data_IF_381388397850
#
_entry.id   IF_381388397850
#
_cell.length_a   1.000
_cell.length_b   1.000
_cell.length_c   1.000
_cell.angle_alpha   90.00
_cell.angle_beta   90.00
_cell.angle_gamma   90.00
#
_symmetry.space_group_name_H-M   'P 1'
#
loop_
_entity.id
_entity.type
_entity.pdbx_description
1 polymer ?
#
# COMPACT_ATOMS: atom_id res chain seq x y z
N UNK A 1 -28.38 23.76 11.87
CA UNK A 1 -28.07 22.51 12.52
C UNK A 1 -26.70 22.78 13.40
N UNK A 2 -26.89 22.39 14.36
CA UNK A 2 -25.17 22.37 15.37
C UNK A 2 -24.83 21.04 14.69
N UNK A 3 -23.45 21.15 14.29
CA UNK A 3 -22.32 20.32 13.88
C UNK A 3 -21.94 19.98 15.93
N UNK A 4 -22.23 18.98 16.17
CA UNK A 4 -21.30 17.89 17.04
C UNK A 4 -19.62 18.26 16.91
N UNK A 5 -19.04 19.08 17.59
CA UNK A 5 -17.82 18.61 17.73
C UNK A 5 -17.81 17.58 18.48
N UNK A 6 -17.01 16.71 17.97
CA UNK A 6 -16.80 15.17 18.71
C UNK A 6 -15.22 15.63 19.36
N UNK A 7 -15.14 16.09 20.74
CA UNK A 7 -14.22 16.65 21.78
C UNK A 7 -13.94 15.30 22.31
N UNK A 8 -14.14 13.84 21.91
CA UNK A 8 -13.34 13.18 22.86
C UNK A 8 -12.71 12.04 21.95
N UNK A 9 -11.23 12.22 22.62
CA UNK A 9 -10.02 11.49 22.15
C UNK A 9 -10.58 10.09 22.64
N UNK A 10 -10.21 9.10 21.62
CA UNK A 10 -10.57 7.80 21.53
C UNK A 10 -9.48 6.87 21.56
N UNK A 11 -9.32 6.13 22.30
CA UNK A 11 -8.74 4.72 22.88
C UNK A 11 -8.11 4.01 21.36
N UNK A 12 -7.04 3.48 21.54
CA UNK A 12 -6.76 2.52 20.18
C UNK A 12 -7.95 1.39 19.81
N UNK A 13 -8.24 0.89 20.84
CA UNK A 13 -9.33 -0.23 21.18
C UNK A 13 -10.51 0.49 20.98
N UNK A 14 -10.90 1.22 21.53
CA UNK A 14 -12.15 2.43 21.23
C UNK A 14 -12.11 2.71 19.89
N UNK A 15 -11.28 2.77 19.30
CA UNK A 15 -11.32 3.26 17.37
C UNK A 15 -11.64 2.59 16.62
N UNK A 16 -11.25 1.40 17.19
CA UNK A 16 -11.38 -0.50 16.10
C UNK A 16 -12.81 -0.77 16.46
N UNK A 17 -13.66 -0.40 17.96
CA UNK A 17 -14.62 -0.60 17.75
C UNK A 17 -15.60 0.01 17.06
N UNK A 18 -15.52 1.33 17.20
CA UNK A 18 -16.32 1.98 16.73
C UNK A 18 -16.18 1.74 14.97
N UNK A 19 -14.92 1.88 14.56
CA UNK A 19 -14.82 1.43 13.45
C UNK A 19 -15.50 0.34 12.34
N UNK A 20 -15.77 -0.87 13.78
CA UNK A 20 -16.85 -2.32 13.85
C UNK A 20 -17.80 -1.77 13.20
N UNK A 21 -18.33 -0.91 14.13
CA UNK A 21 -20.09 0.15 14.22
C UNK A 21 -20.02 0.98 13.06
N UNK A 22 -19.64 1.47 12.79
CA UNK A 22 -19.89 2.58 11.43
C UNK A 22 -19.75 1.63 9.98
N UNK A 23 -19.32 0.54 10.18
CA UNK A 23 -19.12 -0.94 9.11
C UNK A 23 -19.80 -1.58 9.13
N UNK A 24 -20.99 -1.57 10.51
CA UNK A 24 -22.26 -2.51 9.86
C UNK A 24 -23.08 -1.86 8.86
N UNK A 25 -23.33 -0.96 9.15
CA UNK A 25 -24.09 -0.25 7.53
C UNK A 25 -23.32 -0.46 6.23
N UNK A 26 -24.14 -0.69 4.69
CA UNK A 26 -23.69 -0.74 3.73
C UNK A 26 -23.15 0.82 2.86
N UNK A 27 -23.64 1.68 3.95
CA UNK A 27 -23.11 3.00 3.11
C UNK A 27 -22.20 3.40 4.00
N UNK A 28 -20.77 4.20 3.57
CA UNK A 28 -19.68 4.17 4.26
C UNK A 28 -19.99 5.87 3.87
N UNK A 29 -19.73 6.92 4.97
CA UNK A 29 -19.60 8.43 5.59
C UNK A 29 -17.99 8.29 5.77
N UNK A 30 -17.72 8.71 4.35
CA UNK A 30 -16.50 9.24 4.29
C UNK A 30 -15.60 10.06 5.83
N UNK A 31 -17.05 11.29 5.52
CA UNK A 31 -16.35 12.33 6.84
C UNK A 31 -16.32 11.64 8.19
N UNK A 32 -17.21 10.76 8.47
CA UNK A 32 -17.19 10.48 10.00
C UNK A 32 -16.57 9.45 10.03
N UNK A 33 -15.83 8.40 8.84
CA UNK A 33 -14.51 7.94 9.49
C UNK A 33 -13.14 8.08 9.35
N UNK A 34 -12.96 9.34 8.98
CA UNK A 34 -11.52 10.33 8.63
C UNK A 34 -11.72 11.17 10.06
N UNK A 35 -12.96 11.39 10.49
CA UNK A 35 -12.94 12.37 11.78
C UNK A 35 -12.83 11.51 13.15
N UNK A 36 -13.07 9.99 12.85
CA UNK A 36 -12.96 8.80 14.04
C UNK A 36 -11.24 8.35 14.01
N UNK A 37 -10.91 8.57 12.87
CA UNK A 37 -9.51 8.11 12.98
C UNK A 37 -8.80 9.41 12.80
N UNK A 38 -8.86 10.40 12.96
CA UNK A 38 -8.05 11.86 13.52
C UNK A 38 -8.35 11.66 15.27
N UNK A 39 -9.95 11.93 15.59
CA UNK A 39 -10.20 11.49 17.00
C UNK A 39 -9.52 10.69 17.73
N UNK A 40 -8.33 9.68 17.23
CA UNK A 40 -7.34 9.01 18.01
C UNK A 40 -5.84 9.48 18.04
N UNK A 41 -5.39 9.94 18.97
CA UNK A 41 -4.11 10.26 19.30
C UNK A 41 -2.91 9.47 19.46
N UNK A 42 -2.21 9.18 18.11
CA UNK A 42 -0.98 8.09 18.17
C UNK A 42 -0.27 7.41 19.74
N UNK A 43 -0.35 6.59 20.11
CA UNK A 43 0.56 6.61 21.39
C UNK A 43 1.14 4.86 20.99
N UNK A 44 2.12 4.84 20.80
CA UNK A 44 3.49 3.90 20.60
C UNK A 44 3.15 2.52 21.34
N UNK A 45 2.75 2.62 23.04
CA UNK A 45 2.06 1.67 23.32
C UNK A 45 1.30 0.68 22.58
N UNK A 46 0.33 1.35 22.08
CA UNK A 46 -0.94 0.48 21.39
C UNK A 46 -0.87 -0.49 20.52
N UNK A 47 -0.16 0.52 19.45
CA UNK A 47 0.74 -0.55 18.14
C UNK A 47 1.81 -0.70 18.03
N UNK A 48 2.35 -0.42 18.67
CA UNK A 48 3.88 -1.13 18.42
C UNK A 48 4.12 -2.83 18.30
N UNK A 49 3.38 -3.40 18.77
CA UNK A 49 2.63 -4.74 18.56
C UNK A 49 2.89 -5.32 16.83
N UNK A 50 1.95 -4.41 16.58
CA UNK A 50 1.90 -4.58 15.33
C UNK A 50 3.15 -3.89 14.29
N UNK A 51 3.78 -3.05 14.58
CA UNK A 51 4.72 -2.50 13.73
C UNK A 51 6.16 -3.41 13.56
N UNK A 52 6.25 -3.98 12.87
CA UNK A 52 7.33 -4.87 12.21
C UNK A 52 7.96 -4.41 11.21
N UNK A 53 9.15 -3.81 11.01
CA UNK A 53 9.53 -3.60 9.68
C UNK A 53 10.36 -4.69 8.96
N UNK A 54 11.06 -4.00 7.90
CA UNK A 54 11.70 -4.88 6.96
C UNK A 54 12.68 -3.99 6.49
N UNK A 55 14.42 -4.24 6.36
CA UNK A 55 15.18 -3.65 6.18
C UNK A 55 15.40 -2.79 4.21
N UNK A 56 14.65 -3.69 3.83
CA UNK A 56 14.60 -3.57 1.98
C UNK A 56 13.34 -3.00 1.85
N UNK A 57 12.59 -3.16 2.10
CA UNK A 57 10.93 -2.54 1.90
C UNK A 57 9.85 -2.42 3.24
N UNK A 58 8.79 -1.48 2.46
CA UNK A 58 7.78 -1.26 3.93
C UNK A 58 6.99 -2.49 3.69
N UNK A 59 7.06 -2.88 4.96
CA UNK A 59 5.71 -4.10 5.49
C UNK A 59 4.14 -3.29 5.74
N UNK A 60 3.65 -4.48 5.61
CA UNK A 60 2.10 -4.35 5.48
C UNK A 60 1.28 -5.46 6.72
N UNK A 61 1.10 -4.71 8.28
CA UNK A 61 1.24 -5.10 9.20
C UNK A 61 -0.55 -5.24 9.52
N UNK A 62 -1.56 -6.56 9.21
CA UNK A 62 -2.58 -6.55 9.65
C UNK A 62 -3.18 -6.23 11.14
N UNK A 63 -3.80 -5.54 11.39
CA UNK A 63 -4.23 -5.00 13.33
C UNK A 63 -5.60 -5.85 13.18
N UNK A 64 -6.40 -5.45 12.21
CA UNK A 64 -8.17 -6.12 12.30
C UNK A 64 -8.81 -6.53 10.80
N UNK A 65 -9.31 -7.69 10.88
CA UNK A 65 -9.58 -7.88 9.78
C UNK A 65 -11.10 -7.22 9.32
N UNK A 66 -11.53 -6.45 10.26
CA UNK A 66 -13.01 -5.86 10.48
C UNK A 66 -14.28 -7.21 10.56
N UNK A 67 -15.31 -6.91 10.11
CA UNK A 67 -16.36 -7.73 9.85
C UNK A 67 -16.55 -8.12 8.64
N UNK A 68 -15.30 -8.26 7.93
CA UNK A 68 -15.34 -8.76 6.18
C UNK A 68 -15.74 -7.44 5.45
N UNK A 69 -16.04 -6.33 6.01
CA UNK A 69 -16.24 -5.12 5.50
C UNK A 69 -14.97 -3.74 5.12
N UNK A 70 -14.04 -4.19 5.49
CA UNK A 70 -12.70 -3.17 5.96
C UNK A 70 -11.65 -3.84 6.66
N UNK A 71 -10.37 -3.53 5.90
CA UNK A 71 -9.24 -4.32 6.65
C UNK A 71 -8.37 -3.10 7.19
N UNK A 72 -7.84 -3.51 8.68
CA UNK A 72 -6.80 -2.03 9.27
C UNK A 72 -5.92 -2.74 9.61
N UNK A 73 -4.73 -2.00 9.02
CA UNK A 73 -3.25 -2.73 8.93
C UNK A 73 -2.38 -1.07 9.19
N UNK A 74 -1.08 -1.38 10.20
CA UNK A 74 0.20 -0.84 9.74
C UNK A 74 0.71 -0.90 8.71
N UNK A 75 1.33 0.24 8.01
CA UNK A 75 2.57 0.01 6.71
C UNK A 75 3.68 1.00 7.90
N UNK A 76 4.71 -0.12 7.95
CA UNK A 76 5.79 0.41 8.27
C UNK A 76 6.94 0.68 7.41
N UNK A 77 7.56 1.65 7.00
CA UNK A 77 8.60 2.59 6.69
C UNK A 77 9.80 3.03 7.40
N UNK A 78 10.76 2.15 6.74
CA UNK A 78 12.06 2.76 6.82
C UNK A 78 12.61 4.07 6.20
N UNK A 79 13.78 4.22 6.28
CA UNK A 79 14.61 5.81 6.10
C UNK A 79 13.92 5.41 4.08
N UNK A 80 13.74 6.16 3.67
CA UNK A 80 13.93 6.22 1.81
C UNK A 80 12.54 5.67 0.98
N UNK A 81 12.18 4.57 2.27
CA UNK A 81 11.11 3.68 1.75
C UNK A 81 9.83 4.31 1.12
N UNK A 82 9.94 3.73 -0.42
CA UNK A 82 8.45 4.23 -1.10
C UNK A 82 7.94 3.21 -2.23
N UNK A 83 6.54 3.26 -1.75
CA UNK A 83 5.62 2.25 -3.15
C UNK A 83 5.62 2.56 -4.00
N UNK A 84 5.57 1.85 -4.68
CA UNK A 84 5.15 2.51 -6.24
C UNK A 84 3.79 3.12 -6.57
N UNK A 85 3.87 3.81 -7.23
CA UNK A 85 1.93 4.79 -7.66
C UNK A 85 1.26 3.21 -8.05
N UNK A 86 0.20 3.72 -7.52
CA UNK A 86 -0.98 2.38 -7.24
C UNK A 86 -2.23 3.06 -7.26
N UNK A 87 -3.37 2.38 -7.53
CA UNK A 87 -5.22 2.18 -7.37
C UNK A 87 -4.93 1.58 -5.94
N UNK A 88 -6.53 1.69 -5.97
CA UNK A 88 -6.91 0.85 -4.89
C UNK A 88 -8.16 -0.03 -4.79
N UNK A 89 -8.01 -0.57 -6.17
CA UNK A 89 -9.13 -1.31 -6.01
C UNK A 89 -10.62 -1.32 -6.47
N UNK A 90 -10.86 -0.12 -6.50
CA UNK A 90 -12.16 0.65 -5.95
C UNK A 90 -12.86 0.57 -4.01
N UNK A 91 -11.49 0.85 -3.36
CA UNK A 91 -12.01 0.75 -2.27
C UNK A 91 -11.54 1.84 -1.74
N UNK A 92 -12.55 2.59 -0.31
CA UNK A 92 -11.25 3.57 -0.16
C UNK A 92 -10.70 3.16 1.00
N UNK A 93 -9.58 4.15 0.62
CA UNK A 93 -8.41 4.05 1.59
C UNK A 93 -8.13 5.78 2.65
N UNK A 94 -7.96 5.18 3.61
CA UNK A 94 -7.65 6.15 4.63
C UNK A 94 -6.27 6.22 5.44
N UNK A 95 -5.32 7.08 5.52
CA UNK A 95 -4.31 6.91 6.03
C UNK A 95 -3.71 7.60 6.75
N UNK A 96 -3.90 7.47 8.49
CA UNK A 96 -3.44 8.21 9.58
C UNK A 96 -1.92 7.77 9.65
N UNK A 97 -1.59 9.38 10.10
CA UNK A 97 -0.04 8.63 10.63
C UNK A 97 -0.10 8.57 11.67
N UNK A 98 1.03 7.40 12.33
CA UNK A 98 1.33 7.48 13.75
C UNK A 98 2.38 7.44 13.91
N UNK A 99 3.56 7.64 13.42
CA UNK A 99 4.86 7.98 13.61
C UNK A 99 5.44 8.55 12.72
N UNK A 100 6.31 10.14 12.49
CA UNK A 100 7.30 10.39 11.96
C UNK A 100 6.66 11.00 10.80
N UNK A 101 6.67 11.11 9.52
CA UNK A 101 5.95 11.86 8.31
C UNK A 101 5.99 11.22 6.92
N UNK A 102 5.27 11.33 6.37
CA UNK A 102 5.18 10.67 5.12
C UNK A 102 4.36 11.38 4.02
N UNK A 103 5.33 11.72 2.96
CA UNK A 103 4.91 12.10 1.70
C UNK A 103 3.73 11.31 0.91
N UNK A 104 2.80 12.10 0.02
CA UNK A 104 1.37 11.48 -0.80
C UNK A 104 1.64 12.16 -1.79
N UNK A 105 2.30 12.17 -2.95
CA UNK A 105 2.40 12.17 -4.02
C UNK A 105 1.16 11.75 -5.11
N UNK A 106 0.34 12.41 -5.56
CA UNK A 106 -0.91 11.97 -6.54
C UNK A 106 -1.03 12.20 -7.74
N UNK A 107 -1.22 11.28 -8.72
CA UNK A 107 -1.30 11.13 -9.79
C UNK A 107 -2.82 10.84 -11.06
N UNK A 108 -2.54 11.51 -11.96
CA UNK A 108 -4.16 11.04 -12.64
C UNK A 108 -3.86 9.77 -13.27
N UNK A 109 -4.84 9.69 -13.69
CA UNK A 109 -4.91 7.97 -14.63
C UNK A 109 -4.33 8.54 -15.78
N UNK A 110 -3.31 7.15 -16.37
CA UNK A 110 -2.86 7.61 -17.89
C UNK A 110 -3.78 7.66 -18.53
N UNK A 111 -3.33 8.25 -19.54
CA UNK A 111 -4.57 8.36 -20.81
C UNK A 111 -4.24 7.01 -21.93
N UNK A 112 -5.09 6.34 -22.14
CA UNK A 112 -4.97 4.87 -22.84
C UNK A 112 -5.46 5.26 -24.00
N UNK A 113 -5.40 6.13 -24.71
CA UNK A 113 -5.42 6.37 -26.69
C UNK A 113 -3.86 6.42 -26.83
N UNK A 114 -3.72 5.27 -27.49
CA UNK A 114 -2.50 4.67 -28.04
C UNK A 114 -2.06 5.38 -29.32
N UNK A 115 -2.94 6.29 -29.76
CA UNK A 115 -2.68 7.56 -30.80
C UNK A 115 -2.04 8.19 -30.72
N UNK A 116 -1.80 9.05 -29.61
CA UNK A 116 -0.71 10.34 -28.76
C UNK A 116 0.84 9.88 -29.18
N UNK A 117 1.50 10.18 -30.01
CA UNK A 117 2.97 10.12 -30.06
C UNK A 117 3.76 10.58 -28.96
N UNK A 118 3.02 11.84 -27.67
CA UNK A 118 3.29 12.60 -26.99
C UNK A 118 3.58 11.72 -25.40
N UNK A 119 4.12 11.59 -24.78
CA UNK A 119 4.65 11.40 -23.40
C UNK A 119 3.87 10.40 -23.15
N UNK A 120 4.05 9.56 -22.72
CA UNK A 120 2.92 8.39 -21.40
C UNK A 120 2.99 8.54 -19.87
N UNK A 121 3.97 9.53 -19.63
CA UNK A 121 4.80 9.98 -18.24
C UNK A 121 3.35 9.86 -17.32
N UNK A 122 3.17 9.55 -15.74
CA UNK A 122 2.11 10.33 -15.31
C UNK A 122 2.42 11.42 -14.34
N UNK A 123 1.22 12.32 -14.36
CA UNK A 123 1.30 13.05 -14.40
C UNK A 123 0.90 13.60 -12.91
N UNK A 124 1.62 14.59 -12.11
CA UNK A 124 1.15 14.38 -11.04
C UNK A 124 0.30 16.28 -10.31
N UNK A 125 -0.76 15.91 -9.89
CA UNK A 125 -1.42 16.24 -9.90
C UNK A 125 -1.98 17.23 -8.65
N UNK A 126 -1.06 16.58 -7.23
CA UNK A 126 -1.45 17.29 -5.92
C UNK A 126 0.07 16.46 -5.14
N UNK A 127 0.47 17.11 -4.25
CA UNK A 127 1.70 16.37 -3.00
C UNK A 127 0.67 17.05 -2.14
N UNK A 128 1.27 16.13 -0.59
CA UNK A 128 0.79 16.34 0.42
C UNK A 128 2.00 15.54 1.99
N UNK A 129 2.05 16.51 2.43
CA UNK A 129 3.60 16.28 3.72
C UNK A 129 2.55 15.76 4.91
N UNK A 130 2.26 14.52 5.16
CA UNK A 130 1.66 14.15 6.30
C UNK A 130 2.64 14.23 7.46
N UNK A 131 2.10 14.81 8.76
CA UNK A 131 2.67 14.67 9.94
C UNK A 131 1.64 13.75 11.06
N UNK A 132 2.34 13.32 12.02
CA UNK A 132 1.80 12.17 13.17
C UNK A 132 0.49 12.88 13.49
N UNK A 133 -0.37 12.23 13.49
CA UNK A 133 -2.03 11.95 14.35
C UNK A 133 -2.85 12.36 12.41
N UNK A 134 -2.28 13.50 11.59
CA UNK A 134 -2.93 13.86 10.16
C UNK A 134 -3.12 12.61 9.78
N UNK A 135 -4.74 12.71 9.02
CA UNK A 135 -5.36 11.90 7.88
C UNK A 135 -5.53 12.47 6.30
N UNK A 136 -5.07 11.45 5.46
CA UNK A 136 -5.53 11.32 4.67
C UNK A 136 -6.64 10.95 3.97
N UNK A 137 -7.51 10.82 2.66
CA UNK A 137 -8.43 10.02 2.55
C UNK A 137 -8.01 10.32 0.99
N UNK A 138 -7.61 8.61 -0.03
CA UNK A 138 -8.15 8.79 -1.15
C UNK A 138 -8.66 7.46 -2.03
N UNK A 139 -9.29 7.96 -3.21
CA UNK A 139 -9.98 6.43 -3.94
C UNK A 139 -9.57 6.48 -5.32
N UNK A 140 -10.06 5.40 -5.90
CA UNK A 140 -9.48 5.71 -7.54
C UNK A 140 -10.10 7.02 -8.50
N UNK A 141 -10.95 7.40 -8.03
CA UNK A 141 -12.14 9.03 -8.70
C UNK A 141 -11.23 10.05 -8.76
N UNK A 142 -10.54 10.23 -6.93
CA UNK A 142 -9.61 11.08 -6.67
C UNK A 142 -8.02 10.98 -7.55
N UNK A 143 -7.82 9.69 -7.99
CA UNK A 143 -6.64 9.56 -8.82
C UNK A 143 -5.99 8.24 -8.09
N UNK A 144 -4.56 8.01 -8.68
CA UNK A 144 -3.07 7.06 -8.27
C UNK A 144 -2.39 7.82 -7.23
N UNK A 145 -1.89 6.82 -6.46
CA UNK A 145 -0.61 7.70 -5.55
C UNK A 145 0.38 6.79 -5.46
N UNK A 146 2.04 7.52 -5.02
CA UNK A 146 2.57 7.06 -4.12
C UNK A 146 2.70 7.25 -3.20
N UNK A 147 3.39 6.88 -2.05
CA UNK A 147 3.83 7.25 -0.77
C UNK A 147 5.39 6.87 -0.22
N UNK A 148 5.42 8.01 0.53
CA UNK A 148 6.93 7.61 0.74
C UNK A 148 7.78 8.17 1.74
N UNK A 149 8.56 7.82 3.01
CA UNK A 149 9.40 7.96 3.61
C UNK A 149 10.47 8.88 3.36
N UNK A 150 10.56 10.04 2.77
CA UNK A 150 11.03 11.08 2.67
C UNK A 150 12.55 11.70 4.02
N UNK A 151 12.45 10.79 4.71
CA UNK A 151 13.27 11.14 5.68
C UNK A 151 14.62 10.13 5.27
N UNK A 152 15.27 10.65 5.87
CA UNK A 152 17.24 9.66 6.08
C UNK A 152 17.17 9.32 7.26
N UNK A 153 16.57 9.87 7.67
CA UNK A 153 16.91 9.14 9.78
C UNK A 153 15.68 8.71 10.39
N UNK A 154 15.18 9.04 10.09
CA UNK A 154 13.56 8.79 10.97
C UNK A 154 12.32 7.40 10.20
N UNK A 155 12.11 6.55 10.54
CA UNK A 155 11.33 5.78 10.14
C UNK A 155 9.78 6.27 10.31
N UNK A 156 8.89 5.76 9.88
CA UNK A 156 7.48 6.43 9.85
C UNK A 156 6.83 5.00 9.79
N UNK A 157 5.63 5.37 10.46
CA UNK A 157 4.38 4.48 10.75
C UNK A 157 2.60 5.01 10.20
N UNK A 158 2.20 4.28 9.43
CA UNK A 158 1.08 4.61 9.03
C UNK A 158 0.01 3.53 9.43
N UNK A 159 -1.41 4.06 9.53
CA UNK A 159 -2.59 3.57 10.05
C UNK A 159 -3.28 3.31 8.55
N UNK A 160 -3.33 2.42 8.00
CA UNK A 160 -4.61 2.47 6.88
C UNK A 160 -5.93 1.31 6.94
N UNK A 161 -6.56 1.57 5.90
CA UNK A 161 -8.09 1.72 6.70
C UNK A 161 -8.15 1.33 5.11
N UNK A 162 -8.58 0.29 4.74
CA UNK A 162 -9.68 -0.28 3.54
C UNK A 162 -10.72 -0.70 3.22
N UNK A 163 -11.70 -0.40 2.73
CA UNK A 163 -13.24 -0.25 2.49
C UNK A 163 -13.44 -0.23 0.90
N UNK A 164 -13.82 -1.16 0.71
CA UNK A 164 -14.53 -2.94 0.99
C UNK A 164 -12.80 -3.59 0.88
N UNK A 165 -12.35 -4.69 2.06
CA UNK A 165 -10.87 -5.11 1.81
C UNK A 165 -10.57 -5.63 0.08
N UNK A 166 -9.28 -5.54 -0.18
CA UNK A 166 -9.37 -6.09 -1.20
C UNK A 166 -7.75 -7.11 -1.33
N UNK A 167 -7.33 -8.04 -1.89
CA UNK A 167 -6.18 -8.79 -2.14
C UNK A 167 -5.36 -8.43 -3.29
N UNK A 168 -5.63 -7.68 -4.64
CA UNK A 168 -4.91 -7.27 -5.70
C UNK A 168 -5.47 -5.35 -5.74
N UNK A 169 -4.36 -5.09 -6.57
CA UNK A 169 -4.02 -4.17 -6.81
C UNK A 169 -3.04 -3.68 -7.88
N UNK A 170 -3.58 -2.68 -9.19
CA UNK A 170 -2.59 -2.08 -9.64
C UNK A 170 -1.21 -1.24 -9.93
N UNK A 171 -0.11 -1.36 -9.93
CA UNK A 171 1.07 -0.81 -9.99
C UNK A 171 1.14 0.03 -11.57
N UNK A 172 1.76 1.38 -11.49
CA UNK A 172 1.79 1.78 -12.53
C UNK A 172 3.41 2.38 -12.54
N UNK A 173 4.19 1.86 -13.65
CA UNK A 173 5.61 2.61 -13.88
C UNK A 173 5.19 4.01 -14.28
N UNK A 174 5.98 4.82 -13.27
CA UNK A 174 6.22 6.46 -13.56
C UNK A 174 6.04 7.06 -15.08
N UNK A 175 7.37 6.57 -16.02
CA UNK A 175 7.57 6.78 -17.05
C UNK A 175 6.82 6.75 -18.37
N UNK A 176 6.33 5.41 -18.10
CA UNK A 176 5.30 4.70 -19.49
C UNK A 176 3.91 4.85 -18.87
N UNK A 177 3.37 5.03 -17.70
CA UNK A 177 2.41 4.49 -17.18
C UNK A 177 1.50 3.39 -17.28
N UNK A 178 1.97 2.21 -17.98
CA UNK A 178 2.03 1.28 -18.03
C UNK A 178 1.69 0.42 -16.50
N UNK A 179 0.79 -0.53 -16.38
CA UNK A 179 0.24 -0.85 -14.78
C UNK A 179 1.07 -2.69 -15.37
N UNK A 180 0.65 -2.80 -13.89
CA UNK A 180 0.54 -4.60 -13.62
C UNK A 180 0.09 -4.50 -12.23
N UNK A 181 -1.05 -5.63 -12.18
CA UNK A 181 -1.65 -6.14 -11.06
C UNK A 181 -0.59 -7.31 -9.93
N UNK A 182 -1.20 -6.30 -8.75
CA UNK A 182 0.14 -7.06 -7.97
C UNK A 182 -1.04 -7.47 -7.09
N UNK A 183 -0.55 -8.78 -6.37
CA UNK A 183 -1.15 -9.30 -4.67
C UNK A 183 -0.98 -8.46 -3.56
N UNK A 184 -1.95 -8.48 -3.07
CA UNK A 184 -0.98 -7.48 -1.94
C UNK A 184 -0.91 -8.60 -1.02
N UNK A 185 -0.34 -8.52 -0.03
CA UNK A 185 0.85 -9.45 1.23
C UNK A 185 0.39 -8.96 2.41
N UNK A 186 0.55 -9.51 3.63
CA UNK A 186 1.12 -8.82 4.69
C UNK A 186 2.09 -9.74 5.32
N UNK A 187 3.03 -8.78 5.76
CA UNK A 187 4.02 -9.18 6.31
C UNK A 187 3.87 -9.79 8.25
N UNK A 188 2.85 -9.31 8.37
CA UNK A 188 2.44 -9.79 10.01
C UNK A 188 1.02 -9.58 9.53
N UNK A 189 0.54 -10.53 10.92
CA UNK A 189 -1.02 -10.49 11.39
C UNK A 189 -1.29 -10.51 12.43
N UNK A 190 -1.81 -9.96 13.25
CA UNK A 190 -2.61 -9.63 14.22
C UNK A 190 -0.61 -9.78 15.57
N UNK A 191 0.12 -8.84 14.94
CA UNK A 191 1.35 -8.79 15.62
C UNK A 191 2.19 -10.39 15.19
N UNK A 192 1.78 -11.32 14.70
CA UNK A 192 2.56 -12.43 14.26
C UNK A 192 2.86 -12.54 12.87
N UNK A 193 4.29 -12.56 12.94
CA UNK A 193 5.18 -13.11 11.36
C UNK A 193 4.52 -14.26 10.38
N UNK A 194 4.00 -13.79 9.52
CA UNK A 194 3.01 -14.46 8.63
C UNK A 194 4.22 -15.63 7.94
N UNK A 195 3.95 -16.56 7.87
CA UNK A 195 5.09 -17.92 6.98
C UNK A 195 5.54 -17.12 5.93
N UNK A 196 7.03 -17.33 5.19
CA UNK A 196 7.24 -17.11 4.18
C UNK A 196 6.60 -18.12 3.43
N UNK A 197 5.88 -17.84 2.16
CA UNK A 197 4.87 -18.65 1.25
C UNK A 197 6.50 -18.81 0.32
N UNK A 198 6.90 -18.99 -0.17
CA UNK A 198 8.10 -19.46 -1.43
C UNK A 198 7.45 -19.88 -2.48
N UNK A 199 6.88 -18.89 -3.42
CA UNK A 199 5.62 -18.64 -4.26
C UNK A 199 6.59 -19.95 -5.21
N UNK A 200 6.18 -21.09 -5.63
CA UNK A 200 6.52 -22.50 -6.38
C UNK A 200 6.28 -21.68 -8.03
N UNK A 201 7.35 -21.71 -8.54
CA UNK A 201 7.25 -21.27 -10.20
C UNK A 201 6.74 -22.43 -10.57
N UNK A 202 5.46 -21.73 -11.37
CA UNK A 202 4.90 -22.55 -12.37
C UNK A 202 5.53 -23.99 -13.29
N UNK A 203 5.72 -25.33 -12.56
CA UNK A 203 6.41 -26.20 -13.34
C UNK A 203 6.24 -25.67 -14.67
N UNK A 204 7.57 -25.85 -15.25
CA UNK A 204 8.00 -25.61 -16.40
C UNK A 204 7.12 -26.55 -17.51
N UNK A 205 6.26 -26.27 -18.46
CA UNK A 205 6.05 -27.30 -18.71
C UNK A 205 6.77 -28.22 -19.89
N UNK A 206 6.36 -29.54 -19.77
CA UNK A 206 7.52 -30.41 -20.52
C UNK A 206 7.77 -30.22 -21.79
N UNK A 207 8.87 -29.04 -22.21
CA UNK A 207 8.89 -29.15 -23.70
C UNK A 207 9.18 -30.45 -24.10
N UNK A 208 8.57 -31.11 -25.37
CA UNK A 208 9.49 -32.25 -25.90
C UNK A 208 10.75 -32.36 -26.03
N UNK A 209 11.47 -33.12 -25.81
CA UNK A 209 12.64 -33.16 -26.18
C UNK A 209 13.05 -32.92 -27.52
N UNK A 210 13.99 -32.45 -27.60
CA UNK A 210 14.72 -32.12 -29.32
C UNK A 210 15.68 -33.51 -29.13
N UNK A 211 15.56 -34.05 -30.51
CA UNK A 211 16.01 -34.81 -31.41
C UNK A 211 17.87 -34.51 -31.14
N UNK A 212 18.23 -35.35 -30.72
CA UNK A 212 20.00 -35.06 -30.78
C UNK A 212 20.19 -34.85 -32.39
N UNK A 213 20.89 -33.80 -32.76
CA UNK A 213 21.98 -33.67 -33.59
C UNK A 213 23.08 -32.89 -33.23
N UNK A 214 24.48 -33.33 -33.16
CA UNK A 214 25.65 -32.84 -32.37
C UNK A 214 25.96 -32.43 -33.46
N UNK A 215 26.36 -30.80 -33.25
CA UNK A 215 27.89 -30.27 -33.18
C UNK A 215 28.04 -29.33 -32.50
N UNK A 216 29.21 -29.15 -32.26
CA UNK A 216 30.39 -28.34 -31.07
C UNK A 216 29.98 -27.26 -31.67
N UNK A 217 30.14 -26.04 -30.46
CA UNK A 217 30.91 -24.86 -30.08
C UNK A 217 30.16 -24.11 -28.81
N UNK A 218 31.01 -24.56 -27.60
CA UNK A 218 31.12 -23.48 -26.61
C UNK A 218 30.93 -22.21 -26.12
N UNK A 219 30.48 -22.32 -25.22
CA UNK A 219 30.90 -21.22 -23.99
C UNK A 219 29.66 -20.02 -23.98
N UNK A 220 28.92 -19.73 -22.76
CA UNK A 220 28.91 -18.92 -21.54
C UNK A 220 27.79 -18.57 -21.13
N UNK A 221 27.62 -18.34 -19.56
CA UNK A 221 26.81 -17.53 -18.86
C UNK A 221 24.96 -18.20 -19.11
N UNK A 222 24.51 -18.65 -18.12
CA UNK A 222 24.21 -18.42 -16.48
C UNK A 222 23.89 -17.40 -15.75
N UNK A 223 22.92 -17.15 -15.25
CA UNK A 223 21.77 -16.23 -14.28
C UNK A 223 21.09 -14.91 -15.13
N UNK A 224 19.80 -15.32 -14.93
CA UNK A 224 18.93 -13.85 -15.21
C UNK A 224 17.68 -14.20 -14.51
N UNK A 225 18.05 -13.71 -13.41
CA UNK A 225 16.36 -13.20 -12.21
C UNK A 225 17.08 -13.06 -11.18
N UNK A 226 17.11 -11.06 -11.01
CA UNK A 226 17.19 -10.28 -9.89
C UNK A 226 17.48 -9.25 -10.88
N UNK A 227 16.93 -8.03 -10.49
CA UNK A 227 18.12 -6.97 -10.36
C UNK A 227 17.13 -5.64 -11.33
N UNK A 228 15.98 -5.42 -11.79
CA UNK A 228 15.71 -4.03 -12.08
C UNK A 228 14.85 -3.40 -11.29
N UNK A 229 15.03 -1.83 -10.28
CA UNK A 229 15.34 -0.61 -10.77
C UNK A 229 15.75 0.09 -9.21
N UNK A 230 17.08 0.22 -9.46
CA UNK A 230 17.66 1.42 -8.79
C UNK A 230 18.16 2.26 -10.12
N UNK A 231 18.46 3.22 -9.50
CA UNK A 231 18.87 4.67 -10.70
C UNK A 231 17.58 5.37 -10.78
N UNK A 232 17.68 7.24 -10.38
CA UNK A 232 18.88 7.79 -9.99
C UNK A 232 17.81 8.78 -9.62
#
# INVERSE_FOLDING_TARGET
MSGKEINCKVSFEELIEKLHEIFESDHVNIEEVQQLMESYESNPLDWKKFAKFDSFRYTRNLVDEGNGKFNLMLLCWNEGHASSIHDHANSHCFMKMLSGGLREIRFSWPDRNEDSSNDHSMTRIAENLLKTNQVCYIHDKLGLHRVENVSDKDPAVSLHLYCPPFDQCNTFDEKTGKSMTCKVTFWSKFGNRTPFQQESLPAAASAPSPRRKRTEWEHSTLLWFADMVFHT
#
